data_IF_328669033742
#
_entry.id   IF_328669033742
#
_cell.length_a   1.000
_cell.length_b   1.000
_cell.length_c   1.000
_cell.angle_alpha   90.00
_cell.angle_beta   90.00
_cell.angle_gamma   90.00
#
_symmetry.space_group_name_H-M   'P 1'
#
loop_
_entity.id
_entity.type
_entity.pdbx_description
1 polymer ?
#
# COMPACT_ATOMS: atom_id res chain seq x y z
N UNK A 1 25.11 -58.99 -4.54
CA UNK A 1 24.45 -58.26 -5.61
C UNK A 1 23.21 -57.06 -5.38
N UNK A 2 24.02 -55.60 -5.12
CA UNK A 2 23.41 -54.55 -4.15
C UNK A 2 24.34 -53.66 -4.86
N UNK A 3 23.95 -52.86 -5.69
CA UNK A 3 24.63 -51.32 -6.43
C UNK A 3 23.52 -50.51 -6.97
N UNK A 4 22.42 -51.35 -8.00
CA UNK A 4 21.71 -50.03 -8.72
C UNK A 4 20.88 -49.08 -8.07
N UNK A 5 19.88 -49.59 -6.47
CA UNK A 5 19.17 -49.04 -5.99
C UNK A 5 19.49 -47.59 -4.67
N UNK A 6 20.70 -47.01 -5.10
CA UNK A 6 21.34 -46.22 -4.18
C UNK A 6 21.44 -44.79 -5.02
N UNK A 7 21.08 -44.62 -6.14
CA UNK A 7 21.38 -43.66 -7.57
C UNK A 7 20.08 -42.64 -7.72
N UNK A 8 18.81 -43.07 -6.93
CA UNK A 8 17.49 -42.63 -7.15
C UNK A 8 16.96 -41.37 -6.10
N UNK A 9 18.08 -41.05 -4.77
CA UNK A 9 17.41 -40.47 -3.74
C UNK A 9 18.51 -39.02 -3.27
N UNK A 10 18.61 -38.39 -4.17
CA UNK A 10 19.51 -37.36 -3.92
C UNK A 10 19.32 -35.71 -4.69
N UNK A 11 17.85 -35.71 -5.15
CA UNK A 11 17.73 -34.72 -6.12
C UNK A 11 15.90 -33.97 -5.97
N UNK A 12 15.87 -33.39 -4.67
CA UNK A 12 14.91 -32.77 -4.03
C UNK A 12 15.67 -31.39 -2.70
N UNK A 13 15.06 -30.71 -3.16
CA UNK A 13 14.51 -29.34 -2.50
C UNK A 13 16.17 -28.57 -2.09
N UNK A 14 16.39 -27.49 -3.35
CA UNK A 14 16.91 -26.17 -3.23
C UNK A 14 15.96 -25.67 -4.13
N UNK A 15 14.88 -25.72 -3.32
CA UNK A 15 14.11 -24.39 -4.04
C UNK A 15 14.37 -23.06 -2.56
N UNK A 16 15.56 -22.73 -3.19
CA UNK A 16 15.65 -21.08 -2.80
C UNK A 16 14.69 -19.88 -2.98
N UNK A 17 13.82 -19.64 -2.02
CA UNK A 17 13.33 -18.84 -2.37
C UNK A 17 14.39 -17.39 -2.29
N UNK A 18 15.19 -17.36 -3.86
CA UNK A 18 15.73 -15.89 -4.03
C UNK A 18 14.51 -15.20 -4.00
N UNK A 19 14.44 -14.22 -3.17
CA UNK A 19 13.86 -12.75 -3.38
C UNK A 19 14.29 -11.74 -4.40
N UNK A 20 13.31 -12.36 -5.81
CA UNK A 20 13.81 -11.35 -6.42
C UNK A 20 13.73 -9.77 -6.30
N UNK A 21 14.24 -9.10 -6.01
CA UNK A 21 14.09 -7.61 -6.01
C UNK A 21 14.13 -7.11 -7.66
N UNK A 22 12.53 -6.47 -7.77
CA UNK A 22 12.08 -6.22 -9.11
C UNK A 22 13.26 -5.38 -9.72
N UNK A 23 14.22 -4.94 -9.77
CA UNK A 23 14.66 -3.80 -10.60
C UNK A 23 13.36 -2.68 -10.94
N UNK A 24 13.33 -1.60 -10.98
CA UNK A 24 11.98 -0.59 -11.92
C UNK A 24 12.96 -0.03 -12.96
N UNK A 25 11.88 -0.12 -13.96
CA UNK A 25 12.74 0.23 -15.44
C UNK A 25 12.89 1.78 -15.18
N UNK A 26 13.59 2.32 -16.21
CA UNK A 26 13.99 4.04 -16.17
C UNK A 26 13.19 4.29 -16.99
N UNK A 27 12.59 5.71 -16.68
CA UNK A 27 11.51 6.53 -17.38
C UNK A 27 9.85 5.99 -17.45
N UNK A 28 9.92 5.38 -16.46
CA UNK A 28 8.23 4.74 -16.27
C UNK A 28 7.54 5.71 -16.14
N UNK A 29 6.19 5.92 -16.53
CA UNK A 29 5.38 7.13 -16.60
C UNK A 29 4.27 6.87 -15.67
N UNK A 30 3.78 7.43 -15.44
CA UNK A 30 2.49 6.94 -14.38
C UNK A 30 1.06 7.00 -15.43
N UNK A 31 0.20 5.47 -15.13
CA UNK A 31 -0.51 5.39 -16.38
C UNK A 31 -1.94 6.47 -15.42
N UNK A 32 -2.44 7.52 -16.40
CA UNK A 32 -3.29 8.46 -16.01
C UNK A 32 -5.17 7.93 -16.37
N UNK A 33 -5.98 8.15 -16.06
CA UNK A 33 -7.11 7.83 -15.77
C UNK A 33 -7.38 8.76 -17.37
N UNK A 34 -8.16 8.06 -18.30
CA UNK A 34 -8.38 9.00 -19.71
C UNK A 34 -9.29 9.48 -19.63
N UNK A 35 -10.13 9.48 -18.75
CA UNK A 35 -11.74 10.24 -18.26
C UNK A 35 -11.65 10.02 -16.70
N UNK A 36 -13.01 11.11 -16.56
CA UNK A 36 -13.03 11.35 -15.51
C UNK A 36 -13.93 10.09 -14.45
N UNK A 37 -13.69 8.99 -13.67
CA UNK A 37 -14.60 8.26 -13.40
C UNK A 37 -15.63 8.37 -12.63
N UNK A 38 -16.75 7.71 -12.10
CA UNK A 38 -18.37 8.27 -11.18
C UNK A 38 -17.54 7.26 -9.90
N UNK A 39 -17.67 8.48 -8.85
CA UNK A 39 -17.30 7.98 -7.62
C UNK A 39 -17.94 7.31 -6.89
N UNK A 40 -18.85 6.42 -7.65
CA UNK A 40 -19.25 4.74 -7.27
C UNK A 40 -17.97 3.68 -7.49
N UNK A 41 -17.24 4.50 -8.58
CA UNK A 41 -15.86 3.17 -9.06
C UNK A 41 -14.63 3.72 -8.16
N UNK A 42 -14.97 4.48 -7.78
CA UNK A 42 -13.29 5.06 -6.94
C UNK A 42 -13.33 4.56 -5.80
N UNK A 43 -12.28 3.66 -5.53
CA UNK A 43 -11.41 3.30 -4.17
C UNK A 43 -10.99 4.41 -3.41
N UNK A 44 -10.87 4.68 -2.12
CA UNK A 44 -9.89 4.83 -1.36
C UNK A 44 -8.80 4.77 -0.83
N UNK A 45 -8.11 5.49 -0.90
CA UNK A 45 -6.17 4.40 -0.18
C UNK A 45 -6.20 5.13 0.86
N UNK A 46 -5.51 4.09 1.52
CA UNK A 46 -4.86 4.35 3.22
C UNK A 46 -3.35 3.75 2.87
N UNK A 47 -2.40 4.75 2.84
CA UNK A 47 -0.81 4.29 2.66
C UNK A 47 -0.55 4.71 4.30
N UNK A 48 0.03 2.99 4.83
CA UNK A 48 0.42 3.68 6.21
C UNK A 48 1.78 4.10 5.92
N UNK A 49 2.02 4.79 7.16
CA UNK A 49 3.80 5.18 7.97
C UNK A 49 4.34 4.22 7.44
N UNK A 50 5.49 3.77 6.40
CA UNK A 50 6.12 2.77 6.54
C UNK A 50 7.18 2.31 7.58
N UNK A 51 7.43 1.39 7.57
CA UNK A 51 8.61 0.58 8.69
C UNK A 51 9.94 0.68 7.77
N UNK A 52 10.81 0.52 9.03
CA UNK A 52 12.35 0.32 8.45
C UNK A 52 12.53 -1.10 9.33
N UNK A 53 13.73 -1.98 8.27
CA UNK A 53 14.65 -2.90 8.70
C UNK A 53 15.41 -2.55 10.48
N UNK A 54 15.72 -2.83 11.25
CA UNK A 54 16.66 -2.20 12.40
C UNK A 54 17.56 -2.57 11.61
N UNK A 55 18.96 -1.66 11.49
CA UNK A 55 19.90 -1.29 11.27
C UNK A 55 21.18 -1.68 12.50
N UNK A 56 22.29 -1.95 12.40
CA UNK A 56 23.06 -2.52 13.33
C UNK A 56 23.77 -0.56 12.98
N UNK A 57 24.70 -0.20 14.19
CA UNK A 57 25.81 0.48 14.23
C UNK A 57 26.29 0.66 13.30
N UNK A 58 26.96 -0.56 12.48
CA UNK A 58 28.10 -0.47 11.63
C UNK A 58 26.86 0.11 10.31
N UNK A 59 25.89 -0.52 10.21
CA UNK A 59 25.19 -0.48 8.56
C UNK A 59 24.98 1.07 8.77
N UNK A 60 24.38 1.59 9.89
CA UNK A 60 23.71 3.18 10.30
C UNK A 60 25.13 3.91 9.93
N UNK A 61 26.27 3.93 9.70
CA UNK A 61 27.73 4.35 9.20
C UNK A 61 27.90 4.31 8.14
N UNK A 62 28.03 3.08 7.57
CA UNK A 62 28.36 2.52 6.08
C UNK A 62 27.44 3.14 4.89
N UNK A 63 26.18 3.73 5.51
CA UNK A 63 24.85 4.48 4.42
C UNK A 63 25.17 5.63 4.90
N UNK A 64 25.65 5.87 5.64
CA UNK A 64 25.86 7.76 6.29
C UNK A 64 24.28 8.38 6.90
N UNK A 65 23.56 7.15 8.01
CA UNK A 65 22.64 7.47 7.93
C UNK A 65 22.26 7.90 9.58
N UNK A 66 21.27 8.54 10.01
CA UNK A 66 21.01 8.83 10.92
C UNK A 66 19.40 8.04 11.42
N UNK A 67 18.95 8.33 12.89
CA UNK A 67 17.81 7.64 13.65
C UNK A 67 16.69 8.53 12.73
N UNK A 68 17.12 9.96 13.06
CA UNK A 68 16.14 10.58 12.48
C UNK A 68 15.71 10.91 11.11
N UNK A 69 16.63 10.78 10.39
CA UNK A 69 16.92 10.59 8.68
C UNK A 69 16.25 9.16 8.37
N UNK A 70 16.33 8.42 9.11
CA UNK A 70 15.57 7.30 8.94
C UNK A 70 13.83 7.47 8.92
N UNK A 71 13.77 8.29 10.19
CA UNK A 71 12.14 8.25 10.80
C UNK A 71 11.69 9.47 9.83
N UNK A 72 12.65 10.36 9.28
CA UNK A 72 11.58 10.87 8.02
C UNK A 72 11.44 10.68 6.74
N UNK A 73 12.42 9.64 6.27
CA UNK A 73 12.20 8.65 5.47
C UNK A 73 10.37 7.61 5.40
N UNK A 74 10.68 7.16 6.53
CA UNK A 74 9.39 6.34 7.02
C UNK A 74 8.01 7.27 6.67
N UNK A 75 8.24 8.76 6.78
CA UNK A 75 6.95 9.62 6.56
C UNK A 75 7.54 10.21 4.88
N UNK A 76 8.09 10.49 4.56
CA UNK A 76 8.53 11.42 3.46
C UNK A 76 7.97 10.09 2.08
N UNK A 77 8.61 8.87 2.03
CA UNK A 77 8.50 7.70 0.87
C UNK A 77 6.60 7.70 1.32
N UNK A 78 5.78 7.38 1.82
CA UNK A 78 4.72 7.35 1.77
C UNK A 78 3.76 8.23 1.28
N UNK A 79 4.45 9.76 1.43
CA UNK A 79 3.88 10.91 1.02
C UNK A 79 4.00 11.07 -0.49
N UNK A 80 5.25 10.67 -0.78
CA UNK A 80 5.30 11.16 -2.45
C UNK A 80 4.64 9.74 -3.06
N UNK A 81 4.92 8.74 -2.73
CA UNK A 81 3.61 7.79 -3.27
C UNK A 81 2.65 8.19 -3.36
N UNK A 82 1.67 8.94 -2.01
CA UNK A 82 0.26 9.38 -2.14
C UNK A 82 0.21 10.95 -3.16
N UNK A 83 1.08 11.23 -3.38
CA UNK A 83 1.31 12.13 -4.37
C UNK A 83 1.13 11.81 -5.96
N UNK A 84 1.80 10.76 -6.19
CA UNK A 84 2.19 10.23 -7.33
C UNK A 84 0.48 9.40 -7.71
N UNK A 85 0.05 8.88 -6.41
CA UNK A 85 -1.08 8.48 -6.79
C UNK A 85 -2.58 9.22 -6.91
N UNK A 86 -2.40 10.29 -6.47
CA UNK A 86 -3.50 10.99 -6.64
C UNK A 86 -3.22 11.64 -8.37
N UNK A 87 -2.09 12.05 -8.64
CA UNK A 87 -2.25 12.23 -10.01
C UNK A 87 -2.70 11.54 -10.89
N UNK A 88 -3.02 10.44 -10.92
CA UNK A 88 -3.31 9.74 -12.04
C UNK A 88 -4.85 9.39 -12.19
N UNK A 89 -5.88 9.87 -11.29
CA UNK A 89 -7.03 10.28 -11.32
C UNK A 89 -7.81 8.83 -11.21
N UNK A 90 -6.94 7.82 -10.97
CA UNK A 90 -7.58 6.00 -10.22
C UNK A 90 -8.47 5.98 -9.00
N UNK A 91 -8.21 6.71 -8.20
CA UNK A 91 -8.42 6.76 -6.83
C UNK A 91 -9.83 8.36 -6.21
N UNK A 92 -9.88 7.59 -5.25
CA UNK A 92 -10.71 8.32 -4.27
C UNK A 92 -9.72 9.58 -3.76
N UNK A 93 -10.03 9.50 -2.23
CA UNK A 93 -9.14 9.92 -1.27
C UNK A 93 -7.74 8.79 -1.24
N UNK A 94 -6.47 9.39 -1.19
CA UNK A 94 -5.62 8.95 -1.10
C UNK A 94 -4.79 9.86 0.18
N UNK A 95 -4.46 8.47 1.56
CA UNK A 95 -4.25 9.28 2.46
C UNK A 95 -2.71 8.80 3.06
N UNK A 96 -1.99 9.47 3.85
CA UNK A 96 -1.26 8.53 4.78
C UNK A 96 -1.60 8.39 6.19
N UNK A 97 -1.72 7.38 6.87
CA UNK A 97 -2.00 7.32 7.93
C UNK A 97 -1.47 6.25 9.20
N UNK A 98 -1.13 6.51 10.21
CA UNK A 98 -0.16 6.21 11.04
C UNK A 98 -0.19 4.58 11.51
N UNK A 99 -1.28 4.03 11.45
CA UNK A 99 -1.73 2.72 11.66
C UNK A 99 -2.58 2.05 10.55
N UNK A 100 -2.73 1.19 10.51
CA UNK A 100 -3.88 0.35 9.83
C UNK A 100 -5.45 0.58 9.84
N UNK A 101 -6.56 0.93 8.84
CA UNK A 101 -7.46 1.43 9.07
C UNK A 101 -8.50 0.07 8.59
N UNK A 102 -9.81 0.40 7.97
CA UNK A 102 -10.93 -0.04 7.33
C UNK A 102 -10.85 0.80 6.35
N UNK A 103 -10.13 1.41 5.33
CA UNK A 103 -9.97 1.74 4.36
C UNK A 103 -10.40 0.81 3.02
N UNK A 104 -10.44 1.75 2.04
CA UNK A 104 -10.77 0.53 0.35
C UNK A 104 -9.90 -0.28 0.28
N UNK A 105 -8.91 0.22 0.05
CA UNK A 105 -7.10 -0.34 -0.28
C UNK A 105 -6.70 0.24 0.69
N UNK A 106 -5.27 -0.80 1.52
CA UNK A 106 -4.33 -0.28 2.32
C UNK A 106 -3.19 -0.76 1.86
N UNK A 107 -2.36 0.18 1.73
CA UNK A 107 -0.62 0.49 1.00
C UNK A 107 0.26 -0.04 2.74
N UNK A 108 0.52 -0.68 2.59
CA UNK A 108 2.05 -1.03 3.77
C UNK A 108 3.50 -0.76 3.11
N UNK A 109 4.12 -0.38 3.20
CA UNK A 109 5.74 -0.33 3.06
C UNK A 109 7.01 -1.19 4.39
N UNK A 110 8.08 -1.58 3.71
CA UNK A 110 9.05 -1.82 4.52
C UNK A 110 9.95 -0.99 3.94
N UNK A 111 10.95 -0.24 4.05
CA UNK A 111 12.09 0.38 3.80
C UNK A 111 13.15 -0.51 4.21
N UNK A 112 13.98 -1.56 2.73
CA UNK A 112 14.89 -2.25 2.80
C UNK A 112 16.02 -1.87 2.58
N UNK A 113 16.19 -1.15 1.94
CA UNK A 113 17.39 0.14 1.59
C UNK A 113 17.24 1.48 1.45
N UNK A 114 18.01 2.32 1.61
CA UNK A 114 17.90 3.88 1.40
C UNK A 114 19.23 4.53 1.59
N UNK A 115 20.37 4.60 0.95
CA UNK A 115 21.16 5.70 0.53
C UNK A 115 21.06 6.62 -0.07
N UNK A 116 20.31 7.01 -0.86
CA UNK A 116 20.73 7.87 -1.87
C UNK A 116 20.70 8.04 -3.12
N UNK A 117 21.24 6.63 -3.25
CA UNK A 117 22.26 6.11 -4.65
C UNK A 117 20.87 5.14 -4.77
N UNK A 118 20.35 4.51 -3.66
CA UNK A 118 19.43 3.18 -4.11
C UNK A 118 18.15 3.22 -3.34
N UNK A 119 17.29 2.79 -3.53
CA UNK A 119 16.36 2.60 -2.73
C UNK A 119 15.58 1.71 -2.94
N UNK A 120 15.26 0.68 -1.72
CA UNK A 120 14.48 -0.56 -1.82
C UNK A 120 13.51 -0.74 -0.93
N UNK A 121 11.97 -1.08 -1.72
CA UNK A 121 11.37 -1.05 -0.86
C UNK A 121 10.23 -2.30 -0.82
N UNK A 122 9.88 -3.00 -0.02
CA UNK A 122 8.92 -4.11 -0.19
C UNK A 122 6.96 -3.43 0.32
N UNK A 123 6.62 -4.08 -0.61
CA UNK A 123 5.52 -3.26 -0.98
C UNK A 123 3.98 -4.27 -0.37
N UNK A 124 2.84 -4.04 0.20
CA UNK A 124 2.18 -5.03 0.35
C UNK A 124 0.78 -4.23 0.04
N UNK A 125 -0.29 -4.91 -0.52
CA UNK A 125 -1.54 -3.94 -1.18
C UNK A 125 -2.64 -5.17 -0.68
N UNK A 126 -3.82 -4.57 0.11
CA UNK A 126 -4.65 -5.03 0.06
C UNK A 126 -6.23 -4.43 -0.02
N UNK A 127 -7.20 -4.91 0.28
CA UNK A 127 -8.37 -4.24 0.04
C UNK A 127 -8.97 -5.07 1.48
N UNK A 128 -10.44 -4.25 1.75
CA UNK A 128 -10.94 -3.75 3.18
C UNK A 128 -11.71 -5.47 3.05
N UNK A 129 -11.48 -6.10 2.47
CA UNK A 129 -12.20 -7.67 2.53
C UNK A 129 -11.00 -8.59 3.23
N UNK A 130 -10.10 -7.87 3.10
CA UNK A 130 -8.64 -8.31 3.55
C UNK A 130 -8.05 -9.38 2.25
N UNK A 131 -8.23 -9.15 1.29
CA UNK A 131 -7.32 -9.88 0.14
C UNK A 131 -6.67 -9.34 -0.46
N UNK A 132 -5.71 -10.09 0.09
CA UNK A 132 -3.87 -9.33 -1.19
C UNK A 132 -4.26 -8.95 -2.52
N UNK A 133 -3.86 -7.83 -2.91
CA UNK A 133 -3.93 -7.93 -4.28
C UNK A 133 -2.24 -7.80 -5.02
N UNK A 134 -1.39 -8.36 -4.05
CA UNK A 134 0.15 -8.07 -4.16
C UNK A 134 1.07 -7.83 -3.42
N UNK A 135 2.14 -8.60 -3.19
CA UNK A 135 3.29 -8.10 -2.03
C UNK A 135 4.59 -8.01 -3.08
N UNK A 136 5.06 -7.00 -3.03
CA UNK A 136 6.21 -7.10 -4.21
C UNK A 136 7.55 -6.24 -3.54
N UNK A 137 8.51 -6.39 -3.69
CA UNK A 137 10.38 -5.28 -3.58
C UNK A 137 10.16 -5.08 -5.14
N UNK A 138 10.34 -3.76 -4.75
CA UNK A 138 10.69 -2.43 -6.19
C UNK A 138 12.29 -1.97 -5.85
N UNK A 139 13.04 -2.01 -6.28
CA UNK A 139 14.28 -0.89 -6.03
C UNK A 139 14.63 -0.30 -7.18
N UNK A 140 15.25 0.98 -7.00
CA UNK A 140 15.78 1.84 -8.40
C UNK A 140 17.46 2.16 -7.23
N UNK A 141 18.40 1.95 -8.43
CA UNK A 141 19.25 2.59 -8.45
C UNK A 141 19.25 3.68 -9.07
N UNK A 142 20.20 5.04 -9.13
CA UNK A 142 20.34 6.06 -9.37
C UNK A 142 21.83 6.20 -9.91
N UNK A 143 22.43 6.49 -10.89
CA UNK A 143 22.88 6.94 -11.63
C UNK A 143 23.67 9.01 -11.31
N UNK A 144 24.57 9.21 -11.88
CA UNK A 144 25.09 10.60 -11.32
C UNK A 144 23.61 11.13 -12.81
N UNK A 145 23.56 10.86 -13.65
CA UNK A 145 22.85 11.55 -14.50
C UNK A 145 21.31 11.52 -14.05
N UNK A 146 20.88 11.04 -13.35
CA UNK A 146 19.51 10.96 -12.81
C UNK A 146 19.21 12.50 -11.54
N UNK A 147 20.34 12.83 -11.24
CA UNK A 147 20.60 14.35 -10.56
C UNK A 147 20.43 14.98 -11.46
N UNK A 148 20.67 15.26 -12.80
CA UNK A 148 20.52 15.82 -13.89
C UNK A 148 19.19 16.37 -14.41
N UNK A 149 18.56 17.59 -14.26
CA UNK A 149 17.72 18.06 -14.30
C UNK A 149 16.20 18.33 -13.53
N UNK A 150 16.55 17.44 -12.25
CA UNK A 150 15.63 17.36 -11.29
C UNK A 150 15.92 18.91 -10.10
N UNK A 151 15.27 20.18 -10.40
CA UNK A 151 15.49 20.82 -9.76
C UNK A 151 15.01 20.38 -8.32
N UNK A 152 15.86 21.03 -7.07
CA UNK A 152 15.15 20.40 -5.44
C UNK A 152 13.56 20.84 -5.47
N UNK A 153 12.97 20.00 -5.46
CA UNK A 153 11.37 20.27 -5.16
C UNK A 153 10.77 19.75 -6.03
N UNK A 154 10.60 19.55 -7.74
CA UNK A 154 10.12 19.58 -8.68
C UNK A 154 10.22 17.96 -9.45
N UNK A 155 10.58 17.29 -8.99
CA UNK A 155 10.82 16.00 -9.09
C UNK A 155 11.64 15.00 -8.70
N UNK A 156 11.16 13.73 -7.97
CA UNK A 156 12.12 13.07 -7.03
C UNK A 156 12.90 12.42 -8.38
N UNK A 157 14.51 11.97 -7.47
CA UNK A 157 14.86 10.96 -8.51
C UNK A 157 13.76 9.63 -8.24
N UNK A 158 13.65 9.24 -7.52
CA UNK A 158 12.96 7.90 -7.85
C UNK A 158 11.95 7.67 -7.76
N UNK A 159 11.55 8.90 -9.06
CA UNK A 159 10.09 8.90 -9.66
C UNK A 159 9.47 7.85 -10.24
N UNK A 160 10.36 6.74 -10.99
CA UNK A 160 10.08 5.85 -11.39
C UNK A 160 9.32 4.70 -10.77
N UNK A 161 9.98 4.53 -9.33
CA UNK A 161 9.80 3.30 -8.54
C UNK A 161 8.19 3.89 -8.28
N UNK A 162 7.97 5.34 -7.65
CA UNK A 162 6.49 5.53 -7.55
C UNK A 162 5.52 5.30 -7.90
N UNK A 163 5.83 5.25 -9.47
CA UNK A 163 5.16 5.28 -10.59
C UNK A 163 4.75 3.88 -10.84
N UNK A 164 5.59 2.93 -10.74
CA UNK A 164 5.65 1.64 -11.19
C UNK A 164 4.72 0.93 -10.03
N UNK A 165 4.70 1.67 -8.72
CA UNK A 165 3.71 0.85 -7.56
C UNK A 165 2.47 1.34 -7.53
N UNK A 166 2.23 2.53 -8.26
CA UNK A 166 1.28 3.24 -8.83
C UNK A 166 0.39 2.61 -9.80
N UNK A 167 1.48 2.48 -10.56
CA UNK A 167 0.55 1.41 -12.03
C UNK A 167 0.32 0.14 -11.53
N UNK A 168 1.19 -0.91 -10.70
CA UNK A 168 0.57 -2.17 -10.18
C UNK A 168 -0.66 -2.25 -9.52
N UNK A 169 -1.17 -1.00 -8.54
CA UNK A 169 -1.91 -0.70 -7.66
C UNK A 169 -3.29 -0.59 -9.08
N UNK A 170 -2.95 0.12 -10.24
CA UNK A 170 -3.75 0.53 -11.00
C UNK A 170 -4.41 -0.68 -11.72
N UNK A 171 -3.40 -1.32 -12.08
CA UNK A 171 -3.56 -2.42 -12.90
C UNK A 171 -4.08 -3.63 -12.33
N UNK A 172 -4.05 -3.53 -10.61
CA UNK A 172 -4.69 -4.61 -10.04
C UNK A 172 -6.41 -4.19 -10.14
N UNK A 173 -6.44 -2.92 -9.65
CA UNK A 173 -7.74 -2.25 -9.68
C UNK A 173 -8.58 -2.39 -11.04
N UNK A 174 -7.70 -2.03 -12.14
CA UNK A 174 -8.74 -2.45 -13.09
C UNK A 174 -8.69 -3.66 -13.41
N UNK A 175 -8.84 -4.95 -12.90
CA UNK A 175 -9.38 -6.19 -13.33
C UNK A 175 -10.54 -6.40 -12.35
N UNK A 176 -10.88 -5.37 -10.87
CA UNK A 176 -11.86 -5.30 -10.64
C UNK A 176 -13.43 -5.13 -11.22
N UNK A 177 -14.29 -6.21 -11.02
CA UNK A 177 -15.46 -5.96 -11.84
C UNK A 177 -16.45 -4.87 -10.80
N UNK A 178 -16.85 -4.22 -11.47
CA UNK A 178 -18.04 -3.19 -10.47
C UNK A 178 -18.70 -3.83 -9.22
N UNK A 179 -19.05 -4.45 -9.17
CA UNK A 179 -19.67 -5.46 -8.12
C UNK A 179 -18.48 -6.00 -6.60
N UNK A 180 -17.55 -5.90 -6.99
CA UNK A 180 -16.34 -6.02 -6.02
C UNK A 180 -16.01 -5.15 -5.84
N UNK A 181 -16.02 -3.77 -6.31
CA UNK A 181 -15.32 -2.19 -5.81
C UNK A 181 -16.38 -2.00 -4.81
N UNK A 182 -18.06 -2.11 -5.46
CA UNK A 182 -19.12 -1.89 -4.31
C UNK A 182 -19.19 -3.24 -2.62
N UNK A 183 -18.41 -4.02 -3.09
CA UNK A 183 -18.28 -5.02 -1.88
C UNK A 183 -16.94 -4.54 -0.64
N UNK A 184 -15.93 -4.36 -1.52
CA UNK A 184 -14.73 -3.39 -1.09
C UNK A 184 -15.42 -2.24 0.05
N UNK A 185 -16.10 -1.05 -0.91
CA UNK A 185 -16.62 -0.20 -0.33
C UNK A 185 -17.40 -0.46 0.85
N UNK A 186 -18.83 -1.20 0.84
CA UNK A 186 -19.75 -1.70 1.95
C UNK A 186 -18.45 -2.31 2.68
N UNK A 187 -17.46 -3.37 2.85
CA UNK A 187 -17.06 -3.74 3.80
C UNK A 187 -16.24 -2.84 4.46
N UNK A 188 -15.66 -1.41 3.99
CA UNK A 188 -14.89 -0.75 4.65
C UNK A 188 -16.10 -0.18 5.40
N UNK A 189 -17.06 0.63 5.17
CA UNK A 189 -17.80 0.98 5.52
C UNK A 189 -18.25 0.38 7.20
N UNK A 190 -18.52 -0.61 6.78
CA UNK A 190 -19.02 -1.65 8.14
C UNK A 190 -18.12 -2.08 9.01
N UNK A 191 -16.72 -2.36 8.45
CA UNK A 191 -15.45 -2.71 9.35
C UNK A 191 -15.33 -0.98 10.11
N UNK A 192 -14.99 -0.12 9.60
CA UNK A 192 -15.70 1.28 10.32
C UNK A 192 -16.50 1.65 11.66
N UNK A 193 -17.77 1.07 11.13
CA UNK A 193 -18.61 0.82 11.79
C UNK A 193 -18.41 -0.09 13.04
N UNK A 194 -17.74 -1.41 12.96
CA UNK A 194 -17.63 -2.02 13.78
C UNK A 194 -16.47 -1.53 15.01
N UNK A 195 -15.41 -0.61 14.38
CA UNK A 195 -14.40 -0.33 14.80
C UNK A 195 -14.92 0.98 15.86
N UNK A 196 -16.07 1.36 15.52
CA UNK A 196 -16.48 2.56 16.59
C UNK A 196 -18.08 2.28 17.56
N UNK A 197 -18.53 1.31 17.11
CA UNK A 197 -19.86 0.46 17.73
C UNK A 197 -19.96 -0.74 17.46
N UNK A 198 -19.45 -1.33 18.30
CA UNK A 198 -19.22 -3.03 17.97
C UNK A 198 -20.34 -3.67 18.22
N UNK A 199 -20.72 -3.44 19.24
CA UNK A 199 -22.12 -3.95 19.80
C UNK A 199 -23.27 -3.71 18.33
N UNK A 200 -23.31 -2.97 17.64
CA UNK A 200 -24.50 -2.72 16.74
C UNK A 200 -24.32 -3.19 15.43
N UNK A 201 -22.81 -3.14 15.61
CA UNK A 201 -22.72 -3.98 13.55
C UNK A 201 -21.71 -5.23 13.65
N UNK A 202 -21.57 -5.71 15.24
CA UNK A 202 -20.93 -7.42 14.71
C UNK A 202 -21.55 -8.07 14.13
N UNK A 203 -22.86 -8.52 13.48
CA UNK A 203 -23.67 -9.14 12.92
C UNK A 203 -23.28 -9.05 11.55
N UNK A 204 -22.74 -8.02 11.19
CA UNK A 204 -23.13 -7.51 9.64
C UNK A 204 -21.75 -8.19 8.74
N UNK A 205 -20.82 -8.65 9.46
CA UNK A 205 -19.39 -9.08 8.70
C UNK A 205 -19.16 -10.47 9.51
N UNK A 206 -18.91 -11.11 8.44
CA UNK A 206 -17.91 -12.37 9.08
C UNK A 206 -16.36 -12.17 9.02
N UNK A 207 -15.71 -12.92 9.88
CA UNK A 207 -14.30 -12.86 9.39
C UNK A 207 -13.78 -14.46 10.02
N UNK A 208 -13.13 -14.84 8.77
CA UNK A 208 -12.41 -16.20 8.36
C UNK A 208 -10.86 -16.11 9.23
N UNK A 209 -10.36 -17.19 9.51
CA UNK A 209 -9.12 -17.63 10.30
C UNK A 209 -8.01 -17.10 9.33
N UNK A 210 -7.91 -16.30 8.04
CA UNK A 210 -7.42 -16.01 7.16
C UNK A 210 -7.09 -14.59 7.33
N UNK A 211 -8.47 -13.88 8.06
CA UNK A 211 -8.25 -12.86 8.07
C UNK A 211 -9.45 -12.19 7.29
N UNK A 212 -10.16 -12.80 6.30
CA UNK A 212 -10.96 -12.30 4.97
C UNK A 212 -12.14 -11.74 5.70
N UNK A 213 -12.78 -10.92 5.29
CA UNK A 213 -14.59 -10.38 5.91
C UNK A 213 -15.12 -10.64 4.12
N UNK A 214 -16.12 -11.53 5.05
CA UNK A 214 -17.39 -11.41 4.04
C UNK A 214 -18.85 -10.57 4.53
N UNK A 215 -19.22 -9.93 3.51
CA UNK A 215 -20.44 -9.61 3.90
C UNK A 215 -21.95 -10.51 4.51
N UNK A 216 -22.52 -10.27 5.71
CA UNK A 216 -23.75 -11.45 6.04
C UNK A 216 -24.69 -10.63 5.41
N UNK A 217 -24.75 -9.45 5.48
CA UNK A 217 -26.16 -8.30 5.63
C UNK A 217 -25.53 -7.04 5.58
N UNK A 218 -26.22 -5.75 5.02
CA UNK A 218 -26.05 -4.47 5.03
C UNK A 218 -27.52 -3.74 6.35
N UNK A 219 -26.87 -2.98 6.89
CA UNK A 219 -27.92 -2.16 7.42
C UNK A 219 -29.14 -1.71 6.49
N UNK A 220 -29.90 -0.67 7.25
CA UNK A 220 -31.04 -0.26 6.20
C UNK A 220 -30.25 1.47 5.87
N UNK A 221 -30.36 2.59 5.25
CA UNK A 221 -29.46 3.36 4.79
C UNK A 221 -30.16 4.45 5.63
N UNK A 222 -31.40 4.31 6.45
CA UNK A 222 -31.79 5.13 7.17
C UNK A 222 -31.38 5.01 8.20
N UNK A 223 -30.43 3.89 8.78
CA UNK A 223 -30.18 3.51 10.14
C UNK A 223 -29.26 4.93 10.58
N UNK A 224 -30.21 5.35 12.35
CA UNK A 224 -29.42 6.05 12.79
C UNK A 224 -27.99 5.91 13.54
N UNK A 225 -27.83 4.85 13.93
CA UNK A 225 -26.33 4.46 14.18
C UNK A 225 -25.95 4.56 13.40
N UNK A 226 -25.96 3.50 11.97
CA UNK A 226 -24.59 3.77 10.75
C UNK A 226 -24.53 5.89 9.98
N UNK A 227 -25.50 6.90 10.36
CA UNK A 227 -25.38 8.28 9.93
C UNK A 227 -24.65 8.84 10.75
N UNK A 228 -25.00 8.15 12.66
CA UNK A 228 -23.64 8.78 13.15
C UNK A 228 -22.05 8.34 13.04
N UNK A 229 -22.01 6.87 12.47
CA UNK A 229 -20.57 6.19 12.04
C UNK A 229 -20.07 7.32 11.07
N UNK A 230 -20.79 7.37 10.01
CA UNK A 230 -20.86 7.99 8.57
C UNK A 230 -20.39 9.65 9.41
N UNK A 231 -20.91 10.32 10.22
CA UNK A 231 -20.67 12.08 10.29
C UNK A 231 -19.33 11.54 11.24
N UNK A 232 -18.98 10.84 11.80
CA UNK A 232 -17.77 11.13 12.69
C UNK A 232 -16.62 10.80 11.89
N UNK A 233 -16.77 9.75 10.79
CA UNK A 233 -15.69 9.43 9.80
C UNK A 233 -15.46 10.49 9.20
N UNK A 234 -16.83 11.74 8.78
CA UNK A 234 -16.03 12.63 7.97
C UNK A 234 -15.34 13.68 8.73
N UNK A 235 -15.71 14.06 9.79
CA UNK A 235 -14.85 14.44 10.96
C UNK A 235 -13.17 14.35 10.59
N UNK A 236 -13.21 12.78 11.19
CA UNK A 236 -11.77 12.46 11.61
C UNK A 236 -10.49 12.21 9.59
N UNK A 237 -11.73 11.75 9.07
CA UNK A 237 -11.14 12.74 7.14
C UNK A 237 -10.47 13.98 7.00
N UNK A 238 -11.47 14.73 7.68
CA UNK A 238 -10.89 16.36 7.84
C UNK A 238 -9.76 16.60 8.06
N UNK A 239 -9.86 15.77 9.41
CA UNK A 239 -8.48 15.71 10.59
C UNK A 239 -7.16 15.03 9.72
N UNK A 240 -7.43 14.43 9.26
CA UNK A 240 -6.36 13.12 8.45
C UNK A 240 -6.10 14.24 7.39
N UNK A 241 -6.60 15.00 6.45
CA UNK A 241 -6.36 15.46 5.59
C UNK A 241 -5.67 16.75 6.02
N UNK A 242 -6.05 17.56 6.95
CA UNK A 242 -5.25 18.88 7.31
C UNK A 242 -3.62 18.26 7.87
N UNK A 243 -3.80 17.09 8.24
CA UNK A 243 -2.22 16.59 8.96
C UNK A 243 -1.58 16.14 7.56
N UNK A 244 -1.88 15.68 6.69
CA UNK A 244 -1.55 15.33 5.66
C UNK A 244 -1.07 16.11 4.60
N UNK A 245 -1.35 17.90 4.96
CA UNK A 245 -1.65 18.75 4.35
C UNK A 245 -0.04 19.62 4.70
N UNK A 246 0.58 19.48 5.61
CA UNK A 246 1.30 19.62 6.49
C UNK A 246 3.14 19.16 6.21
N UNK A 247 2.78 18.00 5.50
CA UNK A 247 4.17 17.01 5.02
C UNK A 247 4.26 17.16 3.35
#
# INVERSE_FOLDING_TARGET
MNRWFLLFSSLLILSGCASLSNKVADGVKPIVATQELDSSELLDVAIVVFDSEELTDKEIRELGLSEEIRRAEERFIPIHLKYTMQRTGHWGVVRVVPEENAAHVQVRGTIIHSDGEQLSLYIEAYDSRGVSWFENSYSEELGLVDFYGTSPGEKDPFQDLYNTIANDLVEHRSQLQPTAIREIQQISELRTAQDMARDAFSGHLSRNEEGRYSLIRLPVESDPMLKRVRAVQVRDDMLLDTINGYY
#
